data_IF_939554877471
#
_entry.id   IF_939554877471
#
_cell.length_a   1.000
_cell.length_b   1.000
_cell.length_c   1.000
_cell.angle_alpha   90.00
_cell.angle_beta   90.00
_cell.angle_gamma   90.00
#
_symmetry.space_group_name_H-M   'P 1'
#
loop_
_entity.id
_entity.type
_entity.pdbx_description
1 polymer ?
#
# COMPACT_ATOMS: atom_id res chain seq x y z
N UNK A 1 26.96 -18.45 -2.22
CA UNK A 1 25.74 -18.77 -2.09
C UNK A 1 26.15 -18.13 -0.32
N UNK A 2 25.37 -17.12 -0.10
CA UNK A 2 25.23 -16.81 0.98
C UNK A 2 24.54 -17.99 1.94
N UNK A 3 24.37 -18.39 3.66
CA UNK A 3 24.14 -19.69 4.18
C UNK A 3 22.65 -19.48 4.36
N UNK A 4 21.89 -20.51 3.85
CA UNK A 4 20.09 -20.19 4.17
C UNK A 4 20.14 -19.86 5.87
N UNK A 5 19.30 -18.64 5.74
CA UNK A 5 18.84 -18.42 6.79
C UNK A 5 17.80 -19.23 7.73
N UNK A 6 18.46 -19.37 8.98
CA UNK A 6 17.44 -20.23 9.73
C UNK A 6 16.40 -20.05 10.06
N UNK A 7 15.36 -21.23 9.93
CA UNK A 7 13.97 -21.33 9.63
C UNK A 7 13.80 -21.36 11.07
N UNK A 8 12.94 -20.13 11.73
CA UNK A 8 11.95 -20.50 12.51
C UNK A 8 10.79 -20.80 12.89
N UNK A 9 9.86 -21.12 13.86
CA UNK A 9 8.53 -21.07 13.73
C UNK A 9 7.62 -20.91 15.31
N UNK A 10 6.47 -20.32 14.79
CA UNK A 10 5.58 -20.25 15.61
C UNK A 10 4.82 -21.70 15.75
N UNK A 11 3.51 -22.00 16.54
CA UNK A 11 2.79 -22.79 16.49
C UNK A 11 1.64 -22.73 14.86
N UNK A 12 1.47 -21.23 14.44
CA UNK A 12 1.12 -21.53 12.89
C UNK A 12 1.59 -20.95 11.67
N UNK A 13 2.91 -20.93 11.86
CA UNK A 13 3.59 -20.66 10.73
C UNK A 13 5.32 -20.73 10.83
N UNK A 14 6.04 -21.18 9.85
CA UNK A 14 7.48 -21.02 9.83
C UNK A 14 7.45 -19.45 9.67
N UNK A 15 9.04 -19.47 9.70
CA UNK A 15 9.28 -17.76 9.23
C UNK A 15 11.04 -17.60 9.29
N UNK A 16 11.66 -16.57 8.57
CA UNK A 16 13.08 -16.70 7.95
C UNK A 16 13.15 -14.99 7.55
N UNK A 17 14.22 -14.56 8.49
CA UNK A 17 14.70 -13.00 7.48
C UNK A 17 15.18 -13.66 6.16
N UNK A 18 15.14 -12.59 5.29
CA UNK A 18 15.42 -12.69 4.02
C UNK A 18 17.40 -12.65 3.80
N UNK A 19 17.36 -13.60 3.34
CA UNK A 19 18.83 -14.10 3.00
C UNK A 19 20.23 -12.76 2.34
N UNK A 20 21.36 -12.65 2.27
CA UNK A 20 22.02 -11.75 2.24
C UNK A 20 21.92 -11.62 0.38
N UNK A 21 22.11 -10.46 0.22
CA UNK A 21 21.76 -10.15 -1.17
C UNK A 21 21.08 -8.63 -1.42
N UNK A 22 20.51 -8.47 -2.65
CA UNK A 22 19.65 -7.52 -2.80
C UNK A 22 18.13 -7.65 -1.85
N UNK A 23 17.94 -6.61 -1.63
CA UNK A 23 16.93 -5.77 -0.42
C UNK A 23 15.47 -6.73 -1.81
N UNK A 24 14.47 -7.01 -0.99
CA UNK A 24 13.66 -7.61 -1.94
C UNK A 24 12.62 -6.54 -1.97
N UNK A 25 12.32 -5.63 -3.13
CA UNK A 25 11.20 -4.63 -2.60
C UNK A 25 10.13 -6.13 -3.19
N UNK A 26 9.94 -6.71 -4.02
CA UNK A 26 7.84 -7.55 -4.31
C UNK A 26 9.01 -8.60 -5.08
N UNK A 27 7.58 -9.35 -5.13
CA UNK A 27 7.69 -10.85 -5.40
C UNK A 27 5.81 -11.24 -6.07
N UNK A 28 6.20 -12.02 -7.12
CA UNK A 28 5.38 -12.26 -7.75
C UNK A 28 5.40 -13.71 -8.22
N UNK A 29 4.53 -14.84 -8.14
CA UNK A 29 5.34 -16.25 -8.22
C UNK A 29 6.73 -16.45 -8.07
N UNK A 30 7.51 -17.00 -8.76
CA UNK A 30 8.80 -16.98 -8.78
C UNK A 30 10.05 -15.89 -8.76
N UNK A 31 8.77 -14.88 -9.38
CA UNK A 31 9.39 -13.50 -9.30
C UNK A 31 10.06 -12.77 -8.16
N UNK A 32 11.21 -12.20 -8.25
CA UNK A 32 11.35 -10.97 -7.23
C UNK A 32 12.76 -9.97 -7.41
N UNK A 33 11.69 -8.87 -7.27
CA UNK A 33 12.89 -7.40 -7.72
C UNK A 33 13.00 -6.75 -6.48
N UNK A 34 14.25 -6.74 -6.72
CA UNK A 34 15.13 -5.98 -5.24
C UNK A 34 16.47 -4.94 -5.71
N UNK A 35 16.90 -4.32 -5.16
CA UNK A 35 17.92 -3.50 -5.05
C UNK A 35 19.24 -3.54 -4.21
N UNK A 36 20.74 -3.59 -4.48
CA UNK A 36 21.82 -3.02 -4.19
C UNK A 36 22.17 -2.24 -4.85
N UNK A 37 23.10 -1.61 -4.11
CA UNK A 37 24.30 -0.69 -4.39
C UNK A 37 24.31 -0.17 -5.59
N UNK A 38 23.65 0.38 -5.56
CA UNK A 38 23.07 1.59 -7.22
C UNK A 38 22.70 0.78 -7.98
N UNK A 39 22.11 -0.21 -8.13
CA UNK A 39 21.16 -1.25 -9.18
C UNK A 39 20.18 -1.74 -8.58
N UNK A 40 19.65 -2.31 -9.62
CA UNK A 40 18.15 -3.00 -9.27
C UNK A 40 18.33 -4.53 -10.04
N UNK A 41 18.14 -5.67 -9.54
CA UNK A 41 17.76 -6.87 -9.86
C UNK A 41 16.50 -7.78 -9.68
N UNK A 42 17.02 -8.54 -10.67
CA UNK A 42 15.43 -9.12 -11.04
C UNK A 42 15.55 -11.06 -10.58
N UNK A 43 15.16 -11.58 -9.71
CA UNK A 43 15.40 -13.14 -9.86
C UNK A 43 13.58 -13.47 -10.31
N UNK A 44 14.11 -15.00 -10.87
CA UNK A 44 13.06 -16.27 -11.57
C UNK A 44 13.20 -17.10 -10.67
N UNK A 45 13.48 -17.04 -9.28
CA UNK A 45 13.80 -18.32 -8.20
C UNK A 45 13.51 -18.17 -6.81
N UNK A 46 12.62 -16.54 -6.31
CA UNK A 46 12.07 -16.64 -5.60
C UNK A 46 13.29 -16.18 -4.75
N UNK A 47 14.22 -15.20 -5.32
CA UNK A 47 15.14 -14.55 -4.97
C UNK A 47 16.62 -15.12 -4.05
N UNK A 48 16.85 -16.87 -5.01
CA UNK A 48 18.18 -17.43 -4.62
C UNK A 48 19.05 -16.76 -5.16
N UNK A 49 19.02 -16.84 -6.91
CA UNK A 49 20.05 -16.36 -7.42
C UNK A 49 19.39 -14.98 -8.34
N UNK A 50 20.65 -14.09 -8.63
CA UNK A 50 20.26 -12.72 -9.24
C UNK A 50 20.84 -12.70 -11.18
N UNK A 51 20.08 -13.23 -12.06
CA UNK A 51 21.00 -13.29 -12.81
C UNK A 51 20.78 -11.85 -13.57
N UNK A 52 19.73 -11.02 -13.12
CA UNK A 52 19.44 -10.02 -14.25
C UNK A 52 19.14 -8.54 -13.42
N UNK A 53 19.99 -7.63 -13.92
CA UNK A 53 20.27 -6.48 -13.35
C UNK A 53 20.45 -5.11 -14.49
N UNK A 54 20.24 -4.21 -13.87
CA UNK A 54 20.55 -2.79 -13.84
C UNK A 54 21.20 -1.81 -13.76
N UNK A 55 21.94 -0.61 -13.91
CA UNK A 55 22.58 0.20 -13.24
C UNK A 55 21.57 1.43 -12.47
N UNK A 56 21.27 1.82 -11.81
CA UNK A 56 20.30 2.31 -11.15
C UNK A 56 20.62 2.86 -9.91
N UNK A 57 21.48 4.09 -10.13
CA UNK A 57 22.09 5.13 -9.09
C UNK A 57 21.14 5.44 -7.75
N UNK A 58 20.02 5.74 -8.12
CA UNK A 58 19.16 6.28 -6.74
C UNK A 58 18.04 4.56 -6.41
N UNK A 59 18.74 3.77 -6.67
CA UNK A 59 18.01 2.48 -6.38
C UNK A 59 17.57 2.48 -4.78
N UNK A 60 18.39 2.86 -3.71
CA UNK A 60 18.20 3.47 -2.39
C UNK A 60 17.11 4.42 -2.09
N UNK A 61 16.33 5.07 -2.96
CA UNK A 61 15.56 5.70 -2.66
C UNK A 61 14.25 5.26 -3.84
N UNK A 62 14.14 3.78 -4.02
CA UNK A 62 13.12 3.23 -3.81
C UNK A 62 11.85 3.28 -3.19
N UNK A 63 10.50 3.55 -3.28
CA UNK A 63 9.67 3.60 -2.21
C UNK A 63 8.72 2.45 -2.38
N UNK A 64 8.33 1.91 -3.19
CA UNK A 64 7.43 0.78 -3.82
C UNK A 64 8.00 0.21 -5.33
N UNK A 65 7.62 -1.22 -5.21
CA UNK A 65 7.76 -1.84 -6.54
C UNK A 65 6.36 -2.61 -6.40
N UNK A 66 5.94 -2.95 -8.05
CA UNK A 66 5.15 -4.31 -8.58
C UNK A 66 5.36 -4.22 -9.90
N UNK A 67 5.28 -5.92 -9.85
CA UNK A 67 5.76 -7.10 -10.62
C UNK A 67 4.62 -7.24 -11.17
N UNK A 68 4.22 -7.58 -13.07
CA UNK A 68 3.34 -7.16 -13.68
C UNK A 68 2.88 -8.70 -14.06
N UNK A 69 2.18 -9.37 -14.30
CA UNK A 69 2.34 -10.82 -15.36
C UNK A 69 2.85 -10.81 -16.41
N UNK A 70 3.16 -9.72 -17.01
CA UNK A 70 4.52 -10.21 -17.99
C UNK A 70 5.56 -9.99 -17.69
N UNK A 71 6.12 -9.90 -16.86
CA UNK A 71 7.53 -9.85 -16.22
C UNK A 71 7.88 -7.87 -15.96
N UNK A 72 7.38 -7.73 -16.66
CA UNK A 72 7.65 -5.71 -16.44
C UNK A 72 7.61 -5.43 -14.78
N UNK A 73 8.26 -4.69 -14.54
CA UNK A 73 8.54 -4.08 -13.29
C UNK A 73 8.06 -2.52 -13.10
N UNK A 74 7.16 -2.26 -12.59
CA UNK A 74 6.88 -0.68 -12.10
C UNK A 74 7.33 -0.54 -11.13
N UNK A 75 8.33 0.71 -10.61
CA UNK A 75 8.55 1.12 -9.07
C UNK A 75 9.23 2.54 -9.17
N UNK A 76 8.64 2.90 -7.85
CA UNK A 76 8.97 5.00 -7.82
C UNK A 76 10.46 5.10 -7.16
N UNK A 77 10.63 6.29 -7.30
CA UNK A 77 11.23 6.51 -6.07
C UNK A 77 10.72 8.11 -5.91
N UNK A 78 11.07 9.20 -4.88
CA UNK A 78 10.58 10.10 -3.92
C UNK A 78 9.51 10.68 -5.35
N UNK A 79 9.60 10.89 -6.20
CA UNK A 79 9.28 12.22 -7.32
C UNK A 79 8.93 11.62 -8.76
N UNK A 80 9.74 10.14 -8.90
CA UNK A 80 9.43 9.52 -10.03
C UNK A 80 8.95 8.09 -10.38
N UNK A 81 8.54 8.06 -11.24
CA UNK A 81 8.12 6.21 -11.78
C UNK A 81 9.66 5.58 -12.63
N UNK A 82 8.55 4.74 -12.77
CA UNK A 82 9.86 3.98 -13.84
C UNK A 82 9.69 2.60 -14.28
N UNK A 83 9.43 2.58 -14.97
CA UNK A 83 9.54 0.40 -16.19
C UNK A 83 10.55 -0.33 -15.91
N UNK A 84 10.99 -0.86 -15.91
CA UNK A 84 11.73 -2.07 -15.98
C UNK A 84 11.03 -2.98 -17.15
N UNK A 85 11.75 -3.34 -18.22
CA UNK A 85 11.55 -4.59 -19.22
C UNK A 85 12.30 -5.36 -19.58
N UNK A 86 12.08 -6.30 -20.56
CA UNK A 86 12.83 -7.86 -20.86
C UNK A 86 14.05 -7.75 -20.03
N UNK A 87 13.50 -8.26 -18.58
CA UNK A 87 14.48 -8.78 -17.68
C UNK A 87 15.40 -7.95 -17.14
N UNK A 88 14.84 -5.94 -16.80
CA UNK A 88 15.75 -5.14 -16.72
C UNK A 88 17.05 -4.89 -17.98
N UNK A 89 16.59 -5.67 -19.03
CA UNK A 89 17.72 -4.61 -19.69
C UNK A 89 17.32 -3.36 -20.34
N UNK A 90 16.65 -2.66 -20.13
CA UNK A 90 15.59 -1.17 -20.55
C UNK A 90 15.08 -0.82 -18.70
N UNK A 91 15.53 0.44 -18.95
CA UNK A 91 15.30 0.90 -17.09
C UNK A 91 14.59 2.08 -17.63
N UNK A 92 13.33 2.66 -18.25
CA UNK A 92 13.34 3.86 -18.53
C UNK A 92 11.84 4.31 -16.86
N UNK A 93 12.23 5.86 -17.66
CA UNK A 93 10.76 6.91 -16.91
C UNK A 93 9.98 6.91 -16.78
N UNK A 94 8.72 6.60 -16.27
CA UNK A 94 7.24 6.85 -16.70
C UNK A 94 6.87 8.07 -16.74
N UNK A 95 6.06 9.05 -17.99
CA UNK A 95 5.55 9.68 -17.87
C UNK A 95 4.00 9.72 -17.30
N UNK A 96 3.54 10.30 -16.34
CA UNK A 96 2.53 10.53 -15.41
C UNK A 96 1.38 11.49 -16.67
N UNK A 97 0.60 11.33 -16.68
CA UNK A 97 -0.31 11.91 -17.20
C UNK A 97 -1.82 12.52 -16.52
N UNK A 98 -2.43 13.50 -16.79
CA UNK A 98 -3.79 14.33 -16.70
C UNK A 98 -4.70 13.29 -17.45
N UNK A 99 -5.74 13.75 -16.72
CA UNK A 99 -7.64 12.17 -17.54
C UNK A 99 -7.01 12.64 -18.85
N UNK A 100 -6.82 14.23 -19.48
CA UNK A 100 -6.92 14.77 -20.67
C UNK A 100 -5.73 14.39 -21.38
N UNK A 101 -4.66 13.46 -21.22
CA UNK A 101 -3.52 12.72 -21.61
C UNK A 101 -2.32 14.34 -21.44
N UNK A 102 -2.46 15.07 -21.23
CA UNK A 102 -1.66 16.09 -20.48
C UNK A 102 -0.30 15.46 -19.35
N UNK A 103 0.74 15.94 -19.76
CA UNK A 103 1.79 15.40 -19.00
C UNK A 103 1.69 16.53 -17.38
N UNK A 104 1.49 15.01 -16.43
CA UNK A 104 1.26 15.81 -15.04
C UNK A 104 2.71 15.76 -14.65
N UNK A 105 3.41 16.92 -14.53
CA UNK A 105 4.33 17.35 -13.80
C UNK A 105 4.42 17.33 -12.05
N UNK A 106 4.77 16.15 -11.84
CA UNK A 106 5.23 16.08 -9.97
C UNK A 106 5.30 17.58 -9.20
N UNK A 107 4.97 18.22 -8.50
CA UNK A 107 4.86 19.57 -7.88
C UNK A 107 6.06 19.58 -7.54
N UNK A 108 7.24 20.20 -7.68
CA UNK A 108 8.90 20.14 -6.72
C UNK A 108 8.86 20.04 -5.37
N UNK A 109 9.44 18.53 -4.89
CA UNK A 109 10.04 18.39 -3.71
C UNK A 109 10.15 19.56 -2.88
N UNK A 110 10.03 20.25 -1.52
CA UNK A 110 10.39 21.26 -1.29
C UNK A 110 10.72 21.51 -0.48
N UNK A 111 11.40 20.20 0.29
CA UNK A 111 12.27 20.02 0.95
C UNK A 111 13.70 19.26 0.59
N UNK A 112 14.59 19.38 0.33
CA UNK A 112 15.85 18.72 -0.05
C UNK A 112 16.10 17.59 0.58
N UNK A 113 15.64 17.73 2.14
CA UNK A 113 16.40 16.91 3.00
C UNK A 113 15.19 15.60 3.43
N UNK A 114 13.66 15.85 2.50
CA UNK A 114 12.67 15.15 2.89
C UNK A 114 11.93 14.73 1.45
N UNK A 115 12.61 13.68 0.65
CA UNK A 115 12.48 13.05 -0.76
C UNK A 115 10.62 13.56 -0.20
N UNK A 116 10.36 14.02 -1.53
CA UNK A 116 8.98 14.12 -1.85
C UNK A 116 8.64 12.95 -1.85
N UNK A 117 7.07 11.94 -1.49
CA UNK A 117 6.63 10.89 -1.19
C UNK A 117 5.66 10.93 -2.37
N UNK A 118 6.08 11.46 -3.82
CA UNK A 118 4.36 11.78 -4.25
C UNK A 118 4.12 10.58 -5.02
N UNK A 119 4.57 9.65 -5.22
CA UNK A 119 3.79 8.29 -5.51
C UNK A 119 4.13 6.95 -4.29
N UNK A 120 4.66 7.46 -3.38
CA UNK A 120 4.70 6.54 -2.33
C UNK A 120 3.08 5.96 -2.18
N UNK A 121 3.48 4.55 -1.52
CA UNK A 121 2.22 3.84 -1.09
C UNK A 121 2.69 3.25 0.31
N UNK A 122 1.47 3.13 1.42
CA UNK A 122 1.76 2.46 2.56
C UNK A 122 1.37 0.90 2.17
N UNK A 123 0.39 0.60 1.63
CA UNK A 123 -0.29 -0.77 1.52
C UNK A 123 0.55 -1.72 0.04
N UNK A 124 1.73 -0.71 -0.66
CA UNK A 124 1.88 -1.17 -1.51
C UNK A 124 1.24 -1.00 -3.00
N UNK A 125 1.80 -1.24 -3.83
CA UNK A 125 1.03 -1.21 -5.41
C UNK A 125 0.67 -2.58 -6.18
N UNK A 126 -0.62 -2.96 -6.00
CA UNK A 126 -0.86 -4.13 -6.57
C UNK A 126 -1.18 -4.02 -8.18
N UNK A 127 -1.81 -5.19 -8.69
CA UNK A 127 -2.29 -4.63 -9.87
C UNK A 127 -3.71 -6.04 -10.35
N UNK A 128 -4.32 -6.06 -10.60
CA UNK A 128 -5.96 -6.66 -11.16
C UNK A 128 -6.04 -6.92 -12.17
N UNK A 129 -6.71 -8.25 -12.43
CA UNK A 129 -7.18 -8.65 -13.69
C UNK A 129 -9.12 -7.76 -13.94
N UNK A 130 -9.06 -6.62 -14.79
CA UNK A 130 -10.22 -6.40 -14.71
C UNK A 130 -10.85 -6.59 -15.94
N UNK A 131 -11.68 -7.33 -16.59
CA UNK A 131 -11.83 -7.81 -17.49
C UNK A 131 -11.04 -8.07 -19.14
N UNK A 132 -10.56 -8.74 -18.47
CA UNK A 132 -8.86 -9.60 -19.26
C UNK A 132 -8.44 -8.68 -19.40
N UNK A 133 -7.98 -7.31 -18.73
CA UNK A 133 -7.28 -6.43 -18.80
C UNK A 133 -6.21 -6.22 -17.11
N UNK A 134 -4.82 -6.14 -16.95
CA UNK A 134 -3.91 -5.74 -16.07
C UNK A 134 -3.97 -4.75 -15.56
N UNK A 135 -4.66 -3.73 -14.63
CA UNK A 135 -4.36 -2.78 -14.04
C UNK A 135 -3.50 -2.43 -13.34
N UNK A 136 -3.01 -1.66 -13.03
CA UNK A 136 -2.61 -0.75 -11.74
C UNK A 136 -3.70 0.08 -11.34
N UNK A 137 -3.79 0.33 -10.21
CA UNK A 137 -4.57 1.26 -9.36
C UNK A 137 -3.66 1.35 -8.10
N UNK A 138 -3.38 2.57 -7.64
CA UNK A 138 -2.98 2.88 -5.94
C UNK A 138 -3.10 4.46 -6.13
N UNK A 139 -3.17 4.46 -4.83
CA UNK A 139 -3.21 6.17 -4.06
C UNK A 139 -2.07 6.50 -3.36
N UNK A 140 -1.41 7.55 -3.41
CA UNK A 140 0.04 8.22 -2.64
C UNK A 140 -0.38 8.33 -1.16
N UNK A 141 0.36 7.63 -0.71
CA UNK A 141 0.75 8.11 1.02
C UNK A 141 1.44 8.95 1.04
N UNK A 142 1.27 10.57 1.50
CA UNK A 142 2.37 11.29 1.10
C UNK A 142 1.26 12.34 2.20
N UNK A 143 2.39 13.53 2.25
CA UNK A 143 1.66 14.56 3.50
C UNK A 143 2.22 13.74 4.62
N UNK A 144 3.50 13.01 4.88
CA UNK A 144 3.65 12.75 6.10
C UNK A 144 5.31 13.19 6.25
N UNK A 145 5.59 13.75 7.25
CA UNK A 145 7.02 14.14 7.87
C UNK A 145 7.33 15.39 7.21
N UNK A 146 5.93 16.06 7.30
CA UNK A 146 6.32 17.81 6.98
C UNK A 146 7.12 17.78 4.92
N UNK A 147 6.39 17.05 4.49
CA UNK A 147 6.79 17.06 3.03
C UNK A 147 4.78 17.63 2.54
N UNK A 148 4.74 18.52 1.22
CA UNK A 148 3.60 18.33 0.81
C UNK A 148 3.56 18.35 -0.47
N UNK A 149 2.44 17.20 -1.10
CA UNK A 149 2.19 16.83 -2.38
C UNK A 149 0.76 17.04 -2.65
N UNK A 150 0.28 16.76 -3.50
CA UNK A 150 -1.26 16.84 -4.19
C UNK A 150 -1.05 14.95 -4.14
N UNK A 151 -2.64 15.14 -3.42
CA UNK A 151 -3.32 13.76 -3.20
C UNK A 151 -4.27 13.33 -4.45
N UNK A 152 -3.57 11.96 -4.80
CA UNK A 152 -4.20 11.38 -6.05
C UNK A 152 -3.94 9.47 -6.05
N UNK A 153 -5.63 9.71 -6.88
CA UNK A 153 -4.71 8.47 -7.52
C UNK A 153 -4.73 7.64 -8.97
N UNK A 154 -3.76 7.01 -8.99
CA UNK A 154 -2.95 6.78 -10.14
C UNK A 154 -3.54 5.74 -10.79
N UNK A 155 -3.42 5.02 -12.05
CA UNK A 155 -4.02 3.88 -12.55
C UNK A 155 -2.63 3.52 -13.69
N UNK A 156 -3.03 2.48 -14.73
CA UNK A 156 -2.30 2.09 -15.51
C UNK A 156 -3.14 0.94 -16.33
N UNK A 157 -2.86 0.82 -17.32
CA UNK A 157 -3.95 -0.48 -18.29
C UNK A 157 -3.22 -1.26 -19.33
N UNK A 158 -1.53 -0.57 -19.62
CA UNK A 158 -0.84 -0.70 -20.74
C UNK A 158 0.14 -1.35 -20.20
N UNK A 159 0.35 -2.57 -19.24
CA UNK A 159 1.57 -3.21 -18.47
C UNK A 159 2.76 -1.86 -17.89
N UNK A 160 2.16 -1.18 -17.50
CA UNK A 160 3.28 0.08 -16.72
C UNK A 160 3.76 1.10 -17.89
N UNK A 161 3.65 0.76 -19.34
CA UNK A 161 4.01 2.16 -20.38
C UNK A 161 3.43 3.32 -19.80
N UNK A 162 2.25 3.62 -19.36
CA UNK A 162 1.80 4.96 -19.32
C UNK A 162 1.15 5.22 -17.85
N UNK A 163 1.30 5.69 -17.27
CA UNK A 163 0.47 6.36 -15.76
C UNK A 163 -0.26 7.09 -15.92
N UNK A 164 -1.60 7.03 -15.79
CA UNK A 164 -2.68 8.19 -15.19
C UNK A 164 -3.59 8.81 -14.18
N UNK A 165 -3.65 10.11 -13.78
CA UNK A 165 -4.61 10.38 -12.59
C UNK A 165 -5.54 9.88 -12.67
N UNK A 166 -6.18 8.57 -11.88
CA UNK A 166 -7.68 8.43 -12.05
C UNK A 166 -8.70 9.08 -11.24
N UNK A 167 -8.17 10.04 -10.35
CA UNK A 167 -9.05 10.45 -9.32
C UNK A 167 -7.52 11.86 -8.82
N UNK A 168 -8.49 12.83 -8.95
CA UNK A 168 -7.65 14.16 -7.78
C UNK A 168 -8.23 14.49 -6.51
N UNK A 169 -7.73 14.55 -5.63
CA UNK A 169 -8.30 15.63 -4.73
C UNK A 169 -8.18 16.70 -4.48
N UNK A 170 -8.98 16.81 -3.66
CA UNK A 170 -9.37 18.75 -3.90
C UNK A 170 -8.17 19.41 -2.52
N UNK A 171 -8.10 20.48 -2.74
CA UNK A 171 -7.08 21.45 -1.85
C UNK A 171 -6.95 21.55 -0.58
N UNK A 172 -6.47 20.70 0.09
CA UNK A 172 -6.43 20.75 1.84
C UNK A 172 -5.68 21.60 2.35
N UNK A 173 -6.19 22.44 2.69
CA UNK A 173 -5.52 24.13 3.31
C UNK A 173 -4.92 24.23 3.78
N UNK A 174 -4.24 22.74 4.87
CA UNK A 174 -3.24 22.57 5.33
C UNK A 174 -1.57 22.04 4.74
N UNK A 175 -2.30 21.73 3.29
CA UNK A 175 -0.74 21.29 2.61
C UNK A 175 -0.33 22.41 1.53
N UNK A 176 0.51 23.26 1.32
CA UNK A 176 0.94 24.29 0.76
C UNK A 176 2.13 23.89 -0.30
N UNK A 177 2.73 24.28 -1.82
CA UNK A 177 3.15 24.71 -2.21
C UNK A 177 4.97 24.65 -1.93
N UNK A 178 5.11 25.58 -1.07
CA UNK A 178 6.48 25.64 -0.76
C UNK A 178 6.65 24.84 1.05
N UNK A 179 5.96 23.58 0.56
CA UNK A 179 5.91 22.47 1.82
C UNK A 179 5.89 23.08 3.28
N UNK A 180 5.00 24.01 3.47
CA UNK A 180 4.75 24.40 4.64
C UNK A 180 3.27 23.87 4.76
N UNK A 181 3.09 23.26 6.46
CA UNK A 181 2.03 22.84 7.29
C UNK A 181 1.19 23.51 7.97
N UNK A 182 -0.18 23.46 8.12
CA UNK A 182 -1.13 24.43 8.81
C UNK A 182 -1.50 25.70 8.78
N UNK A 183 -2.34 26.33 9.03
CA UNK A 183 -3.21 27.95 9.00
C UNK A 183 -2.23 28.64 8.89
N UNK A 184 -2.17 29.65 7.71
CA UNK A 184 -1.57 31.15 7.96
C UNK A 184 -0.25 31.18 6.95
N UNK A 185 -0.59 30.02 6.57
CA UNK A 185 1.00 30.03 5.64
C UNK A 185 0.59 30.08 4.12
N UNK A 186 1.89 31.01 3.24
CA UNK A 186 1.44 31.77 1.80
C UNK A 186 1.68 30.69 0.75
N UNK A 187 2.05 30.08 0.59
CA UNK A 187 2.25 28.57 -0.33
C UNK A 187 1.03 28.91 -0.92
N UNK A 188 1.17 28.69 -2.22
CA UNK A 188 0.11 27.72 -2.96
C UNK A 188 -0.65 26.54 -2.41
N UNK A 189 -2.13 26.52 -2.57
CA UNK A 189 -2.65 25.26 -1.90
C UNK A 189 -2.44 24.20 -3.02
N UNK A 190 -2.24 23.06 -3.09
CA UNK A 190 -2.07 21.51 -3.92
C UNK A 190 -3.46 20.33 -3.66
N UNK A 191 -3.08 20.34 -5.25
CA UNK A 191 -4.81 19.64 -5.73
C UNK A 191 -5.86 20.38 -6.17
N UNK A 192 -6.54 19.43 -6.56
CA UNK A 192 -7.79 20.09 -7.36
C UNK A 192 -8.83 20.89 -7.15
N UNK A 193 -8.77 22.32 -7.21
CA UNK A 193 -9.51 23.27 -6.93
C UNK A 193 -10.92 23.11 -6.89
N UNK A 194 -11.47 22.22 -7.98
CA UNK A 194 -13.12 22.01 -8.32
C UNK A 194 -13.37 20.74 -7.48
N UNK A 195 -12.81 19.98 -7.19
CA UNK A 195 -13.04 18.82 -6.04
C UNK A 195 -12.53 19.47 -4.77
N UNK A 196 -14.06 18.96 -3.90
CA UNK A 196 -14.64 19.78 -2.84
C UNK A 196 -13.81 18.35 -1.73
N UNK A 197 -13.57 17.02 -2.46
CA UNK A 197 -12.99 16.01 -1.34
C UNK A 197 -11.40 16.23 -0.71
N UNK A 198 -11.42 16.34 0.32
CA UNK A 198 -10.01 16.60 0.83
C UNK A 198 -9.41 15.64 1.48
N UNK A 199 -8.50 15.23 1.46
CA UNK A 199 -7.36 14.29 2.45
C UNK A 199 -5.70 14.59 2.56
N UNK A 200 -5.64 14.05 3.63
CA UNK A 200 -3.68 13.60 4.08
C UNK A 200 -3.52 13.13 2.99
N UNK A 201 -3.58 11.97 2.90
CA UNK A 201 -3.21 10.16 1.93
C UNK A 201 -4.28 10.05 1.58
N UNK A 202 -3.82 8.31 1.02
CA UNK A 202 -4.36 7.33 0.69
C UNK A 202 -4.18 6.30 1.58
N UNK A 203 -4.78 5.57 2.00
CA UNK A 203 -4.33 4.54 3.40
C UNK A 203 -4.25 3.39 1.92
N UNK A 204 -4.99 2.81 1.48
CA UNK A 204 -5.43 1.58 0.50
C UNK A 204 -6.34 1.82 -0.66
N UNK A 205 -5.60 1.04 -2.08
CA UNK A 205 -7.04 0.57 -2.70
C UNK A 205 -7.06 -1.00 -2.93
N UNK A 206 -8.39 -1.32 -2.77
CA UNK A 206 -8.55 -2.92 -3.33
C UNK A 206 -9.99 -2.54 -4.70
N UNK A 207 -9.81 -3.94 -5.77
CA UNK A 207 -10.82 -4.15 -6.20
C UNK A 207 -11.70 -5.37 -5.83
N UNK A 208 -13.25 -4.72 -6.21
CA UNK A 208 -14.08 -6.26 -6.07
C UNK A 208 -14.21 -6.54 -7.00
N UNK A 209 -14.20 -7.56 -7.54
CA UNK A 209 -14.43 -8.30 -8.90
C UNK A 209 -15.71 -8.75 -9.16
N UNK A 210 -16.47 -8.57 -8.43
CA UNK A 210 -17.97 -8.95 -8.33
C UNK A 210 -19.06 -7.51 -8.67
N UNK A 211 -18.64 -6.19 -8.10
CA UNK A 211 -18.79 -5.64 -8.95
C UNK A 211 -18.01 -4.30 -10.12
N UNK A 212 -17.08 -5.00 -10.23
CA UNK A 212 -16.38 -4.42 -11.48
C UNK A 212 -15.92 -2.78 -10.47
N UNK A 213 -15.79 -2.72 -9.64
CA UNK A 213 -14.98 -1.67 -8.77
C UNK A 213 -14.20 -1.44 -8.02
N UNK A 214 -13.14 -0.36 -8.05
CA UNK A 214 -12.23 -0.42 -6.96
C UNK A 214 -12.63 0.43 -5.73
N UNK A 215 -12.01 0.37 -4.50
CA UNK A 215 -12.87 1.27 -3.09
C UNK A 215 -11.19 1.47 -2.69
N UNK A 216 -11.23 2.56 -2.31
CA UNK A 216 -10.00 3.52 -1.38
C UNK A 216 -10.87 3.75 -0.22
N UNK A 217 -9.66 3.85 0.73
CA UNK A 217 -9.20 4.56 1.89
C UNK A 217 -8.65 5.82 2.15
N UNK A 218 -9.18 6.97 2.85
CA UNK A 218 -7.96 7.75 2.77
C UNK A 218 -7.94 8.47 4.55
N UNK A 219 -7.05 9.34 5.27
CA UNK A 219 -6.98 9.58 6.77
C UNK A 219 -6.26 10.81 6.44
N UNK A 220 -5.59 11.33 7.25
CA UNK A 220 -5.96 10.92 8.94
C UNK A 220 -6.19 12.41 9.47
N UNK A 221 -7.22 13.28 9.22
CA UNK A 221 -7.12 14.30 9.87
C UNK A 221 -9.29 14.45 10.47
N UNK A 222 -9.20 15.55 10.96
CA UNK A 222 -10.44 15.89 11.65
C UNK A 222 -10.11 17.37 11.73
N UNK A 223 -11.11 18.15 10.73
CA UNK A 223 -10.99 19.38 10.18
C UNK A 223 -12.12 20.46 10.86
N UNK A 224 -11.96 21.40 11.12
CA UNK A 224 -13.56 22.15 11.46
C UNK A 224 -14.52 22.06 9.83
N UNK A 225 -13.86 22.08 8.98
CA UNK A 225 -14.37 22.08 7.25
C UNK A 225 -14.98 20.53 7.40
N UNK A 226 -14.77 19.86 7.99
CA UNK A 226 -15.09 17.98 7.89
C UNK A 226 -14.10 16.94 7.99
N UNK A 227 -14.32 16.49 7.58
CA UNK A 227 -13.55 14.09 7.66
C UNK A 227 -12.65 14.63 6.56
N UNK A 228 -11.42 13.46 6.82
CA UNK A 228 -10.49 13.24 5.83
C UNK A 228 -10.75 12.04 5.80
N UNK A 229 -10.95 11.06 6.65
CA UNK A 229 -11.23 10.07 6.73
C UNK A 229 -12.61 9.77 5.70
N UNK A 230 -12.35 9.33 4.25
CA UNK A 230 -13.14 9.19 2.89
C UNK A 230 -12.99 7.94 2.90
N UNK A 231 -14.14 6.79 2.32
CA UNK A 231 -14.39 5.52 1.60
C UNK A 231 -14.84 6.14 0.36
N UNK A 232 -14.19 5.82 -1.29
CA UNK A 232 -14.47 6.50 -2.34
C UNK A 232 -14.31 4.73 -3.15
N UNK A 233 -15.03 4.89 -3.90
CA UNK A 233 -15.75 3.28 -4.96
C UNK A 233 -16.08 4.22 -6.12
N UNK A 234 -14.96 3.73 -7.31
CA UNK A 234 -14.86 3.95 -8.86
C UNK A 234 -14.91 2.75 -9.40
N UNK A 235 -15.72 2.89 -10.06
CA UNK A 235 -15.96 1.99 -11.55
C UNK A 235 -15.16 3.05 -13.11
N UNK A 236 -14.53 1.87 -13.40
CA UNK A 236 -13.60 2.63 -14.70
C UNK A 236 -14.55 1.94 -16.29
N UNK A 237 -14.29 3.18 -17.03
CA UNK A 237 -14.88 3.04 -18.53
C UNK A 237 -13.97 2.79 -19.27
N UNK A 238 -13.66 1.33 -19.72
CA UNK A 238 -12.22 1.32 -20.68
C UNK A 238 -12.67 1.64 -22.08
N UNK A 239 -13.64 2.02 -22.57
CA UNK A 239 -14.18 2.39 -23.67
C UNK A 239 -13.71 4.05 -24.31
N UNK A 240 -14.15 4.71 -22.77
CA UNK A 240 -13.85 6.26 -22.41
C UNK A 240 -12.43 6.43 -22.17
N UNK A 241 -11.75 5.88 -21.46
CA UNK A 241 -10.75 5.96 -20.61
C UNK A 241 -10.90 6.85 -19.61
N UNK A 242 -12.01 6.45 -18.83
CA UNK A 242 -12.25 6.79 -17.88
C UNK A 242 -12.73 6.99 -16.46
N UNK A 243 -12.66 7.40 -15.65
CA UNK A 243 -13.07 7.07 -14.34
C UNK A 243 -14.79 7.81 -13.60
N UNK A 244 -15.30 6.90 -12.62
CA UNK A 244 -16.68 7.45 -12.07
C UNK A 244 -16.06 7.16 -10.52
N UNK A 245 -15.98 8.00 -9.78
CA UNK A 245 -15.37 7.95 -8.61
C UNK A 245 -16.45 8.39 -7.50
N UNK A 246 -16.72 8.00 -6.67
CA UNK A 246 -17.81 8.99 -5.49
C UNK A 246 -17.56 8.33 -4.16
N UNK A 247 -17.74 9.29 -3.36
CA UNK A 247 -17.46 8.91 -1.78
C UNK A 247 -18.73 8.56 -1.33
N UNK A 248 -18.65 7.36 -0.21
CA UNK A 248 -19.63 6.09 0.27
C UNK A 248 -19.56 6.77 1.72
N UNK A 249 -18.60 7.07 2.23
CA UNK A 249 -18.75 7.04 3.77
C UNK A 249 -17.32 8.35 3.60
N UNK A 250 -17.87 8.87 4.53
CA UNK A 250 -17.26 9.83 5.23
C UNK A 250 -17.07 10.26 6.85
N UNK A 251 -16.26 9.83 7.64
CA UNK A 251 -16.17 9.53 9.33
C UNK A 251 -14.94 10.37 9.79
N UNK A 252 -15.27 10.46 10.72
CA UNK A 252 -13.71 11.06 12.04
C UNK A 252 -12.86 9.81 11.98
N UNK A 253 -11.38 10.65 11.93
CA UNK A 253 -10.27 9.82 12.10
C UNK A 253 -9.89 8.95 13.04
N UNK A 254 -10.74 8.70 14.21
CA UNK A 254 -10.76 7.57 14.86
C UNK A 254 -12.33 6.67 14.75
N UNK A 255 -12.69 6.02 13.46
CA UNK A 255 -13.63 5.56 12.94
C UNK A 255 -12.75 4.34 12.93
N UNK A 256 -14.20 3.50 12.99
CA UNK A 256 -13.65 1.97 12.30
C UNK A 256 -13.41 2.27 10.88
N UNK A 257 -13.98 2.76 9.93
CA UNK A 257 -13.11 3.27 8.56
C UNK A 257 -12.42 3.73 8.07
N UNK A 258 -11.59 4.00 9.22
CA UNK A 258 -9.98 4.32 8.61
C UNK A 258 -9.34 3.10 8.20
N UNK A 259 -9.12 2.68 7.00
CA UNK A 259 -8.70 1.68 7.13
C UNK A 259 -7.19 1.62 6.41
N UNK A 260 -6.21 0.53 7.29
CA UNK A 260 -5.17 0.46 6.48
C UNK A 260 -4.89 -0.53 5.78
N UNK A 261 -5.96 -1.62 5.47
CA UNK A 261 -6.10 -2.60 4.52
C UNK A 261 -7.43 -2.95 4.54
N UNK A 262 -7.87 -3.01 2.80
CA UNK A 262 -9.09 -3.69 2.67
C UNK A 262 -9.25 -4.82 1.23
N UNK A 263 -9.50 -5.76 2.00
CA UNK A 263 -9.87 -6.91 0.49
C UNK A 263 -11.35 -7.23 0.50
N UNK A 264 -11.43 -8.13 -0.42
CA UNK A 264 -12.64 -8.47 -1.16
C UNK A 264 -12.66 -10.10 -1.36
N UNK A 265 -12.93 -10.75 -0.50
CA UNK A 265 -13.25 -12.14 -0.85
C UNK A 265 -14.52 -13.42 -0.83
N UNK A 266 -14.67 -14.03 -1.94
CA UNK A 266 -15.86 -14.61 -1.58
C UNK A 266 -17.27 -13.49 -1.32
N UNK A 267 -16.93 -12.42 -2.23
CA UNK A 267 -17.92 -11.32 -2.05
C UNK A 267 -18.34 -10.84 -0.93
N UNK A 268 -17.52 -10.79 -0.06
CA UNK A 268 -17.15 -10.23 1.05
C UNK A 268 -16.34 -8.75 1.04
N UNK A 269 -16.76 -8.14 2.12
CA UNK A 269 -15.57 -6.72 2.23
C UNK A 269 -14.71 -7.18 3.66
N UNK A 270 -13.75 -7.13 3.36
CA UNK A 270 -13.07 -7.22 4.85
C UNK A 270 -11.96 -5.97 5.13
N UNK A 271 -12.03 -5.31 5.92
CA UNK A 271 -10.64 -4.44 6.45
C UNK A 271 -10.31 -4.71 7.71
N UNK A 272 -9.39 -3.62 7.88
CA UNK A 272 -8.63 -3.84 9.56
C UNK A 272 -8.57 -1.75 9.60
N UNK A 273 -8.88 -1.74 10.32
CA UNK A 273 -9.17 -0.44 11.20
C UNK A 273 -7.79 0.37 11.51
N UNK A 274 -7.19 0.92 10.83
CA UNK A 274 -6.32 2.16 11.55
C UNK A 274 -6.29 3.66 12.41
N UNK A 275 -7.15 2.51 13.43
CA UNK A 275 -7.60 3.72 14.64
C UNK A 275 -7.22 3.17 15.90
N UNK A 276 -7.38 4.38 16.99
CA UNK A 276 -7.02 4.38 18.39
C UNK A 276 -8.40 4.61 18.67
N UNK A 277 -9.79 4.44 18.64
CA UNK A 277 -11.01 4.77 18.51
C UNK A 277 -11.11 3.87 19.39
N UNK A 278 -12.19 4.42 20.16
CA UNK A 278 -13.13 3.18 21.85
C UNK A 278 -13.18 1.88 21.32
N UNK A 279 -12.82 1.31 22.62
CA UNK A 279 -13.16 -0.48 22.13
C UNK A 279 -14.46 -0.38 22.38
N UNK A 280 -15.33 -1.68 22.05
CA UNK A 280 -15.17 -2.48 20.85
C UNK A 280 -14.94 -2.44 19.52
N UNK A 281 -15.61 -0.75 19.26
CA UNK A 281 -17.06 -0.47 18.47
C UNK A 281 -15.56 -0.09 16.94
N UNK A 282 -14.96 0.34 17.18
CA UNK A 282 -13.69 1.06 16.05
C UNK A 282 -12.42 0.92 16.31
N UNK A 283 -12.28 -0.08 16.33
CA UNK A 283 -10.71 -0.98 16.31
C UNK A 283 -11.14 -2.53 16.11
N UNK A 284 -10.91 -2.68 14.95
CA UNK A 284 -10.92 -4.47 14.60
C UNK A 284 -10.33 -4.49 13.72
N UNK A 285 -10.84 -5.79 13.11
CA UNK A 285 -10.57 -6.44 11.22
C UNK A 285 -12.18 -6.83 11.69
N UNK A 286 -12.95 -6.27 10.57
CA UNK A 286 -14.32 -6.06 10.41
C UNK A 286 -14.36 -6.92 8.61
N UNK A 287 -15.76 -7.51 8.76
CA UNK A 287 -16.53 -8.11 7.36
C UNK A 287 -18.00 -7.33 7.25
N UNK A 288 -17.81 -6.85 5.88
CA UNK A 288 -19.87 -7.28 5.93
C UNK A 288 -20.32 -7.27 4.32
N UNK A 289 -21.35 -7.40 3.95
CA UNK A 289 -21.45 -7.31 2.40
C UNK A 289 -20.89 -6.01 1.71
N UNK A 290 -20.74 -5.97 0.54
CA UNK A 290 -19.92 -4.50 0.22
C UNK A 290 -21.09 -3.65 0.23
N UNK A 291 -22.53 -3.78 -0.19
CA UNK A 291 -23.21 -3.28 -0.07
C UNK A 291 -23.64 -2.32 1.62
N UNK A 292 -23.47 -3.00 2.39
CA UNK A 292 -23.59 -3.01 3.93
C UNK A 292 -23.01 -2.05 4.68
N UNK A 293 -21.59 -1.62 3.83
CA UNK A 293 -20.16 -1.16 4.81
C UNK A 293 -20.99 0.80 5.04
N UNK A 294 -21.80 0.97 4.90
CA UNK A 294 -22.49 1.86 5.42
C UNK A 294 -23.45 2.02 6.53
N UNK A 295 -23.53 0.66 6.90
CA UNK A 295 -24.63 0.62 8.04
C UNK A 295 -23.75 -0.59 8.66
N UNK A 296 -23.30 0.48 9.83
CA UNK A 296 -22.58 -0.45 11.12
C UNK A 296 -23.10 -1.33 11.93
N UNK A 297 -24.52 -1.32 11.91
CA UNK A 297 -25.32 -2.44 12.73
C UNK A 297 -24.87 -4.04 11.88
N UNK A 298 -24.31 -3.94 10.60
CA UNK A 298 -24.33 -4.81 9.87
C UNK A 298 -22.75 -5.58 9.42
N UNK A 299 -21.56 -4.96 10.71
CA UNK A 299 -20.79 -4.74 10.59
C UNK A 299 -20.20 -6.53 11.58
N UNK A 300 -19.43 -7.54 10.93
CA UNK A 300 -19.26 -8.32 12.17
C UNK A 300 -17.77 -7.85 12.17
N UNK A 301 -17.56 -7.64 13.62
CA UNK A 301 -16.23 -7.90 14.29
C UNK A 301 -15.67 -9.03 14.47
N UNK A 302 -14.35 -9.38 13.61
CA UNK A 302 -13.72 -10.76 13.78
C UNK A 302 -12.58 -10.95 14.24
N UNK A 303 -12.09 -9.86 14.47
CA UNK A 303 -10.92 -9.80 15.29
C UNK A 303 -10.55 -8.35 16.25
N UNK A 304 -10.44 -8.44 17.49
CA UNK A 304 -10.20 -6.66 18.21
C UNK A 304 -8.60 -6.94 18.45
N UNK A 305 -7.73 -6.20 18.29
CA UNK A 305 -6.53 -6.20 18.39
C UNK A 305 -6.70 -5.31 19.80
N UNK A 306 -5.65 -5.30 20.85
CA UNK A 306 -5.72 -4.56 21.86
C UNK A 306 -5.11 -3.00 21.56
N UNK A 307 -4.36 -2.77 20.01
CA UNK A 307 -3.72 -2.20 19.80
C UNK A 307 -4.34 -1.13 18.73
N UNK A 308 -3.16 -0.29 17.87
CA UNK A 308 -3.57 0.11 16.76
C UNK A 308 -3.10 -0.75 15.69
N UNK A 309 -3.68 -1.16 14.61
CA UNK A 309 -3.16 -1.66 13.65
C UNK A 309 -3.52 -1.03 12.41
N UNK A 310 -3.07 -1.62 10.80
CA UNK A 310 -3.53 -1.04 9.90
C UNK A 310 -2.50 -1.82 8.47
N UNK A 311 -2.44 -2.70 8.65
CA UNK A 311 -1.90 -3.91 7.59
C UNK A 311 -2.49 -4.80 7.50
N UNK A 312 -2.91 -5.49 6.53
CA UNK A 312 -4.01 -6.70 6.54
C UNK A 312 -3.28 -6.98 5.18
N UNK A 313 -3.20 -8.56 4.90
CA UNK A 313 -3.36 -9.25 3.73
C UNK A 313 -4.04 -10.68 3.85
N UNK A 314 -5.48 -10.84 2.75
CA UNK A 314 -5.79 -11.78 2.60
C UNK A 314 -5.94 -12.55 1.36
N UNK A 315 -5.02 -13.67 1.38
CA UNK A 315 -4.83 -15.16 0.56
C UNK A 315 -5.31 -16.35 1.04
N UNK A 316 -5.80 -17.30 -0.26
CA UNK A 316 -6.23 -18.66 0.17
C UNK A 316 -6.96 -18.87 1.46
N UNK A 317 -8.05 -17.83 2.32
CA UNK A 317 -7.87 -18.51 3.38
C UNK A 317 -6.89 -18.18 4.26
N UNK A 318 -5.84 -18.17 4.29
CA UNK A 318 -4.93 -17.00 4.95
C UNK A 318 -5.18 -15.98 5.31
N UNK A 319 -5.43 -15.00 6.24
CA UNK A 319 -5.47 -13.54 6.70
C UNK A 319 -3.81 -13.56 7.84
N UNK A 320 -3.30 -12.54 7.34
CA UNK A 320 -2.18 -11.79 8.08
C UNK A 320 -2.32 -10.39 8.36
N UNK A 321 -2.57 -9.65 9.28
CA UNK A 321 -2.41 -8.56 9.93
C UNK A 321 -1.31 -8.48 10.93
N UNK A 322 -0.81 -6.93 11.03
CA UNK A 322 -0.16 -6.38 12.24
C UNK A 322 -0.64 -5.91 12.92
N UNK A 323 -0.02 -6.41 14.72
CA UNK A 323 -0.88 -6.31 15.76
C UNK A 323 0.18 -5.23 16.75
N UNK A 324 0.44 -3.66 15.42
CA UNK A 324 0.70 -2.56 15.91
C UNK A 324 1.06 -1.78 14.96
N UNK A 325 1.00 -0.42 15.42
CA UNK A 325 0.91 0.48 14.01
C UNK A 325 2.69 0.85 14.25
N UNK A 326 3.15 1.51 13.08
CA UNK A 326 4.39 1.98 12.71
C UNK A 326 4.93 3.05 14.18
N UNK A 327 3.75 3.76 13.96
CA UNK A 327 4.27 5.18 15.22
C UNK A 327 4.53 4.87 16.19
N UNK A 328 3.86 3.45 17.08
CA UNK A 328 4.04 3.00 18.34
C UNK A 328 4.54 1.52 18.46
N UNK A 329 5.77 0.86 17.82
CA UNK A 329 5.89 -0.52 17.70
C UNK A 329 5.96 -0.98 18.98
N UNK A 330 5.25 -1.76 19.56
CA UNK A 330 6.03 -2.68 20.85
C UNK A 330 6.40 -3.36 19.97
N UNK A 331 6.36 -4.54 20.71
CA UNK A 331 6.73 -6.03 19.87
C UNK A 331 6.64 -6.47 18.50
N UNK A 332 7.53 -7.03 17.64
CA UNK A 332 6.99 -6.77 16.28
C UNK A 332 5.88 -8.47 16.42
N UNK A 333 4.71 -8.27 16.42
CA UNK A 333 3.29 -8.59 16.47
C UNK A 333 2.59 -8.60 14.84
N UNK A 334 2.34 -10.26 15.16
CA UNK A 334 1.40 -10.86 13.78
C UNK A 334 -0.31 -10.85 14.76
N UNK A 335 -1.06 -10.73 14.02
CA UNK A 335 -2.27 -11.21 14.18
C UNK A 335 -2.46 -12.53 12.47
N UNK A 336 -2.96 -13.99 12.86
CA UNK A 336 -2.81 -14.19 11.90
C UNK A 336 -4.36 -15.65 12.05
N UNK A 337 -5.17 -15.44 10.65
CA UNK A 337 -6.08 -16.55 10.38
C UNK A 337 -5.83 -17.65 9.55
N UNK A 338 -5.83 -19.02 9.87
CA UNK A 338 -5.25 -19.71 8.78
C UNK A 338 -6.93 -20.84 8.06
N UNK A 339 -8.13 -20.24 8.33
CA UNK A 339 -9.70 -20.50 8.17
C UNK A 339 -10.25 -19.52 7.41
N UNK A 340 -9.98 -18.25 6.78
CA UNK A 340 -10.81 -17.57 6.56
C UNK A 340 -11.50 -16.65 7.82
N UNK A 341 -10.90 -16.59 8.75
CA UNK A 341 -11.33 -15.55 10.06
C UNK A 341 -12.13 -16.07 10.96
N UNK A 342 -12.09 -17.68 10.91
CA UNK A 342 -13.26 -18.36 11.86
C UNK A 342 -12.13 -19.10 13.40
N UNK A 343 -10.52 -19.16 13.20
CA UNK A 343 -9.99 -18.90 14.45
C UNK A 343 -8.66 -17.95 14.19
N UNK A 344 -8.28 -17.72 15.32
CA UNK A 344 -7.38 -16.21 15.33
C UNK A 344 -6.33 -16.75 16.32
N UNK A 345 -4.56 -16.43 15.95
CA UNK A 345 -3.76 -16.88 16.83
C UNK A 345 -2.87 -15.23 16.63
N UNK A 346 -2.79 -14.58 17.70
CA UNK A 346 -1.61 -13.40 18.14
C UNK A 346 -0.06 -14.28 17.99
N UNK A 347 0.61 -13.93 17.71
CA UNK A 347 2.04 -13.80 17.85
C UNK A 347 2.98 -13.12 17.90
N UNK A 348 3.91 -12.66 19.01
CA UNK A 348 4.82 -11.54 19.08
C UNK A 348 6.42 -12.33 19.05
N UNK A 349 6.92 -11.69 18.23
CA UNK A 349 8.85 -12.21 17.40
C UNK A 349 9.67 -11.58 18.37
N UNK A 350 9.80 -11.16 19.56
CA UNK A 350 10.43 -10.74 20.41
C UNK A 350 11.83 -10.86 19.68
N UNK A 351 12.85 -11.79 18.99
CA UNK A 351 13.48 -11.60 18.73
C UNK A 351 13.96 -10.80 17.52
N UNK A 352 12.99 -9.74 17.34
CA UNK A 352 13.12 -8.84 16.37
C UNK A 352 12.59 -7.51 16.94
N UNK A 353 12.69 -7.73 17.78
CA UNK A 353 12.54 -6.52 18.90
C UNK A 353 11.19 -5.30 18.61
N UNK A 354 11.34 -4.21 18.81
CA UNK A 354 9.94 -3.05 18.73
C UNK A 354 10.08 -2.79 16.98
N UNK A 355 9.23 -3.60 16.21
CA UNK A 355 9.14 -3.46 14.91
C UNK A 355 7.75 -3.63 14.34
N UNK A 356 7.02 -3.41 13.46
CA UNK A 356 6.00 -2.74 12.86
C UNK A 356 6.02 -3.91 11.57
N UNK A 357 4.99 -4.78 11.98
CA UNK A 357 4.70 -5.25 9.87
C UNK A 357 4.06 -4.29 9.26
N UNK A 358 4.17 -3.33 8.47
CA UNK A 358 3.77 -2.45 8.07
C UNK A 358 3.24 -3.00 6.40
N UNK A 359 3.22 -4.33 5.68
CA UNK A 359 3.28 -4.35 4.73
C UNK A 359 3.51 -5.82 4.17
N UNK A 360 1.92 -6.38 3.67
CA UNK A 360 2.51 -8.09 3.54
C UNK A 360 2.34 -8.28 2.14
N UNK A 361 3.23 -8.25 1.36
CA UNK A 361 3.23 -9.32 -0.19
C UNK A 361 2.09 -10.81 -0.17
N UNK A 362 1.96 -10.61 -1.23
CA UNK A 362 1.30 -12.08 -1.51
C UNK A 362 2.33 -13.19 -1.55
N UNK A 363 1.81 -14.74 -1.53
CA UNK A 363 2.68 -15.45 -1.46
C UNK A 363 3.65 -16.05 -2.59
N UNK A 364 4.91 -16.30 -2.70
CA UNK A 364 5.77 -16.24 -3.97
C UNK A 364 5.35 -18.06 -4.06
N UNK A 365 5.84 -18.57 -5.28
CA UNK A 365 5.60 -19.64 -5.51
C UNK A 365 6.35 -20.87 -4.66
N UNK A 366 6.89 -20.96 -3.62
CA UNK A 366 7.41 -21.50 -2.33
C UNK A 366 6.21 -21.55 -1.78
N UNK A 367 5.40 -20.19 -1.49
CA UNK A 367 4.29 -20.42 -0.38
C UNK A 367 4.87 -19.45 0.70
N UNK A 368 5.71 -18.37 0.70
CA UNK A 368 6.40 -17.42 1.41
C UNK A 368 5.60 -16.26 1.28
N UNK A 369 4.87 -15.53 2.09
CA UNK A 369 4.91 -14.28 2.46
C UNK A 369 5.54 -13.75 2.42
N UNK A 370 5.75 -12.16 1.54
CA UNK A 370 7.09 -11.54 2.12
C UNK A 370 6.05 -10.45 3.03
N UNK A 371 7.01 -10.00 4.07
CA UNK A 371 6.42 -9.01 5.41
C UNK A 371 7.75 -8.18 5.39
N UNK A 372 7.41 -6.47 5.40
CA UNK A 372 8.21 -5.46 5.98
C UNK A 372 7.93 -4.97 6.88
N UNK A 373 9.44 -5.18 7.85
CA UNK A 373 9.22 -5.12 9.36
C UNK A 373 9.99 -3.48 9.68
N UNK A 374 9.26 -2.38 10.36
CA UNK A 374 9.75 -1.53 10.37
C UNK A 374 9.78 -0.97 11.37
N UNK A 375 10.95 -0.05 12.42
CA UNK A 375 10.78 0.44 13.12
C UNK A 375 10.58 2.11 13.25
N UNK A 376 9.72 2.52 12.64
CA UNK A 376 9.19 3.94 11.77
C UNK A 376 9.30 3.77 10.59
N UNK A 377 8.44 5.21 10.29
CA UNK A 377 8.16 5.25 8.89
C UNK A 377 9.16 5.50 8.04
N UNK A 378 10.36 5.91 7.73
CA UNK A 378 11.10 6.37 7.23
C UNK A 378 12.23 5.38 7.18
N UNK A 379 12.46 4.32 7.53
CA UNK A 379 13.51 3.38 7.99
C UNK A 379 13.23 2.35 7.03
N UNK A 380 14.77 1.77 6.27
CA UNK A 380 14.27 0.75 5.81
C UNK A 380 13.98 -0.05 6.33
N UNK A 381 12.52 -0.93 6.07
CA UNK A 381 12.72 -2.36 6.39
C UNK A 381 12.96 -3.37 6.52
N UNK A 382 13.06 -4.32 7.65
CA UNK A 382 13.73 -5.59 7.11
C UNK A 382 12.82 -6.60 7.01
N UNK A 383 13.06 -7.57 6.13
CA UNK A 383 12.42 -8.41 4.69
C UNK A 383 11.84 -9.49 6.41
N UNK A 384 10.82 -10.20 6.01
CA UNK A 384 10.65 -11.30 6.81
C UNK A 384 9.84 -11.96 5.91
N UNK A 385 9.91 -13.33 6.04
CA UNK A 385 9.35 -14.29 5.06
C UNK A 385 8.50 -14.81 6.02
N UNK A 386 7.18 -15.32 5.86
CA UNK A 386 6.39 -16.07 6.56
C UNK A 386 5.63 -16.77 5.80
N UNK A 387 5.86 -18.37 6.27
CA UNK A 387 4.92 -19.20 5.85
C UNK A 387 4.10 -20.27 6.65
N UNK A 388 2.78 -20.25 6.21
CA UNK A 388 1.89 -20.68 7.24
C UNK A 388 2.13 -22.47 7.60
N UNK A 389 1.77 -22.92 8.51
CA UNK A 389 1.61 -24.32 8.43
C UNK A 389 0.39 -24.55 7.77
N UNK A 390 0.19 -25.77 7.31
CA UNK A 390 -1.44 -26.37 6.76
C UNK A 390 -2.00 -27.26 7.52
#
# INVERSE_FOLDING_TARGET
MAAPQPIASTEHFWYRLQPEGPYIDSQRDSLAFGHADGKVFLSEDNGRTWPYRAAFPEAHNITFSCILKNGNIVFGTGAKLYLGTDKLKRVEPITVKHADGTDYLPHRAQNPDRPGWYFHTLSGVNSWEVNGVEMLVWGNYCNVLGGATPVNLYYSTDQGQTVKIAYAFGQNPYFRDDGSEGGGKTGALLGDPANPVICRHTHTVAYNPAENAFYTCTGDGDRPEGFECHWLRGTYDAKRDRWDWKVIISDHLNSRYKAGGISFVDGMLYWISDSNGPQPYDRGIFRCAPADIGDRSKHTLLFNPDVESGAMLIQDNVILASHCAPASPMNTGFIISLDGGRTWAQHDLQEFGKRSPTLFHPKNSDGWFRVDLRSGWIKQAEVLFIKPKA
#
